data_IF_505405746668
#
_entry.id   IF_505405746668
#
_cell.length_a   1.000
_cell.length_b   1.000
_cell.length_c   1.000
_cell.angle_alpha   90.00
_cell.angle_beta   90.00
_cell.angle_gamma   90.00
#
_symmetry.space_group_name_H-M   'P 1'
#
loop_
_entity.id
_entity.type
_entity.pdbx_description
1 polymer ?
#
# COMPACT_ATOMS: atom_id res chain seq x y z
N UNK A 1 10.13 8.39 -54.62
CA UNK A 1 11.24 7.46 -53.61
C UNK A 1 11.87 8.18 -52.71
N UNK A 2 12.49 8.16 -51.43
CA UNK A 2 11.52 7.01 -50.75
C UNK A 2 11.74 7.39 -49.69
N UNK A 3 10.84 7.09 -48.76
CA UNK A 3 10.46 6.82 -47.32
C UNK A 3 11.65 6.65 -46.46
N UNK A 4 12.54 6.66 -45.52
CA UNK A 4 13.05 6.04 -44.35
C UNK A 4 12.19 6.55 -43.31
N UNK A 5 12.06 5.87 -42.14
CA UNK A 5 10.87 5.99 -41.22
C UNK A 5 11.72 7.20 -40.03
N UNK A 6 10.83 8.15 -39.32
CA UNK A 6 11.33 8.64 -38.48
C UNK A 6 11.79 7.50 -37.08
N UNK A 7 12.72 7.70 -36.82
CA UNK A 7 13.55 6.99 -35.69
C UNK A 7 12.89 7.10 -34.65
N UNK A 8 11.44 6.20 -34.38
CA UNK A 8 10.99 6.54 -33.22
C UNK A 8 11.94 5.94 -31.85
N UNK A 9 12.85 7.18 -31.52
CA UNK A 9 13.23 6.78 -29.94
C UNK A 9 12.32 6.92 -29.25
N UNK A 10 11.40 5.72 -29.17
CA UNK A 10 10.59 5.98 -27.97
C UNK A 10 10.63 4.11 -27.26
N UNK A 11 11.37 4.21 -26.56
CA UNK A 11 12.15 2.93 -25.47
C UNK A 11 12.64 3.27 -24.36
N UNK A 12 12.88 4.16 -24.04
CA UNK A 12 14.29 4.33 -23.01
C UNK A 12 13.48 5.04 -21.68
N UNK A 13 11.99 4.72 -21.56
CA UNK A 13 11.18 4.98 -20.35
C UNK A 13 11.26 3.79 -19.53
N UNK A 14 11.19 4.61 -18.11
CA UNK A 14 10.58 3.28 -17.31
C UNK A 14 9.72 2.47 -17.01
N UNK A 15 9.87 1.00 -16.93
CA UNK A 15 8.50 0.35 -17.74
C UNK A 15 7.37 0.37 -16.61
N UNK A 16 6.23 0.70 -17.10
CA UNK A 16 5.12 1.32 -15.88
C UNK A 16 4.66 0.42 -14.86
N UNK A 17 4.34 -0.91 -15.73
CA UNK A 17 4.26 -2.09 -15.18
C UNK A 17 5.20 -2.44 -14.23
N UNK A 18 6.67 -2.24 -13.94
CA UNK A 18 7.14 -2.39 -12.81
C UNK A 18 6.95 -1.26 -12.34
N UNK A 19 7.24 0.06 -12.23
CA UNK A 19 7.33 1.38 -11.45
C UNK A 19 6.05 0.76 -10.72
N UNK A 20 4.64 1.00 -10.73
CA UNK A 20 3.59 0.88 -10.24
C UNK A 20 3.43 -0.83 -9.09
N UNK A 21 3.95 -1.92 -9.85
CA UNK A 21 4.37 -2.97 -9.14
C UNK A 21 5.72 -2.66 -7.93
N UNK A 22 6.25 -2.10 -7.98
CA UNK A 22 6.92 -1.59 -6.72
C UNK A 22 6.43 -0.62 -6.12
N UNK A 23 5.72 -0.12 -6.20
CA UNK A 23 5.31 1.23 -5.50
C UNK A 23 4.31 0.31 -4.91
N UNK A 24 3.30 -0.20 -5.60
CA UNK A 24 2.15 -0.84 -5.06
C UNK A 24 2.79 -2.29 -3.48
N UNK A 25 3.83 -2.22 -3.89
CA UNK A 25 4.80 -3.63 -3.01
C UNK A 25 5.10 -2.67 -1.42
N UNK A 26 5.94 -1.60 -2.23
CA UNK A 26 6.35 -0.61 -1.14
C UNK A 26 5.01 -0.25 -0.26
N UNK A 27 4.36 0.18 -0.80
CA UNK A 27 2.44 0.44 -0.05
C UNK A 27 2.28 -0.46 0.95
N UNK A 28 2.06 -1.80 0.14
CA UNK A 28 1.80 -3.17 1.28
C UNK A 28 2.78 -3.69 1.95
N UNK A 29 4.20 -3.29 2.31
CA UNK A 29 5.01 -3.99 3.04
C UNK A 29 4.74 -2.35 4.36
N UNK A 30 4.79 -1.16 3.89
CA UNK A 30 4.71 -0.21 4.96
C UNK A 30 3.51 0.07 5.52
N UNK A 31 2.35 -0.71 5.04
CA UNK A 31 1.37 -0.33 5.27
C UNK A 31 0.94 -1.78 6.97
N UNK A 32 1.71 -3.01 6.19
CA UNK A 32 1.88 -4.11 7.30
C UNK A 32 3.09 -3.52 8.43
N UNK A 33 3.78 -3.08 7.98
CA UNK A 33 4.61 -2.63 9.51
C UNK A 33 4.04 -1.53 10.17
N UNK A 34 3.47 -0.61 9.42
CA UNK A 34 2.60 0.35 10.35
C UNK A 34 1.56 -0.32 11.33
N UNK A 35 0.88 -1.11 11.15
CA UNK A 35 -0.24 -1.87 11.86
C UNK A 35 0.55 -2.76 12.96
N UNK A 36 1.69 -3.24 12.16
CA UNK A 36 2.38 -4.15 13.47
C UNK A 36 2.66 -3.03 14.71
N UNK A 37 3.67 -2.57 14.32
CA UNK A 37 3.95 -1.54 15.12
C UNK A 37 3.19 -0.75 15.84
N UNK A 38 2.15 -0.55 15.50
CA UNK A 38 0.81 -0.11 16.39
C UNK A 38 0.25 -0.41 17.58
N UNK A 39 0.01 -2.24 16.59
CA UNK A 39 -0.48 -3.03 17.44
C UNK A 39 0.34 -3.76 18.56
N UNK A 40 1.60 -3.74 18.81
CA UNK A 40 2.38 -3.90 19.56
C UNK A 40 2.77 -3.01 20.28
N UNK A 41 3.00 -1.18 20.04
CA UNK A 41 2.38 -0.30 21.00
C UNK A 41 1.10 -0.14 21.62
N UNK A 42 0.71 -0.67 21.31
CA UNK A 42 -1.06 -0.68 21.73
C UNK A 42 -0.99 -2.09 22.62
N UNK A 43 -0.12 -3.18 22.94
CA UNK A 43 -0.45 -4.01 23.88
C UNK A 43 0.53 -4.02 24.57
N UNK A 44 1.54 -2.99 24.34
CA UNK A 44 3.04 -2.04 25.35
C UNK A 44 1.93 -1.43 26.28
N UNK A 45 1.65 -0.54 25.92
CA UNK A 45 0.85 0.41 26.50
C UNK A 45 -0.28 0.40 27.38
N UNK A 46 -1.15 -0.29 27.16
CA UNK A 46 -2.30 -0.77 26.85
C UNK A 46 -2.79 -1.81 28.71
N UNK A 47 -2.13 -3.16 27.97
CA UNK A 47 -1.99 -4.52 28.05
C UNK A 47 -0.88 -4.44 29.33
N UNK A 48 0.17 -4.46 28.88
CA UNK A 48 1.45 -4.64 29.89
C UNK A 48 1.56 -3.64 31.28
N UNK A 49 1.22 -2.26 30.23
CA UNK A 49 1.33 -1.23 31.32
C UNK A 49 0.31 -0.55 32.08
N UNK A 50 -0.57 -0.50 31.84
CA UNK A 50 -2.20 -0.39 31.80
C UNK A 50 -2.79 -1.33 32.65
N UNK A 51 -2.68 -2.78 32.32
CA UNK A 51 -3.59 -3.33 32.68
C UNK A 51 -4.59 -3.81 32.09
N UNK A 52 -5.03 -3.15 30.96
CA UNK A 52 -6.27 -2.97 30.45
C UNK A 52 -6.49 -4.25 29.81
N UNK A 53 -7.74 -5.10 29.87
CA UNK A 53 -8.54 -6.28 29.26
C UNK A 53 -8.25 -6.14 27.55
N UNK A 54 -7.41 -7.00 27.31
CA UNK A 54 -6.95 -7.45 25.86
C UNK A 54 -8.36 -7.11 25.07
N UNK A 55 -9.54 -8.07 25.05
CA UNK A 55 -10.96 -7.78 24.77
C UNK A 55 -11.05 -6.12 24.66
N UNK A 56 -10.95 -5.30 25.78
CA UNK A 56 -10.93 -3.91 25.75
C UNK A 56 -10.32 -2.70 24.76
N UNK A 57 -9.13 -3.65 24.01
CA UNK A 57 -8.38 -3.04 23.37
C UNK A 57 -8.61 -4.06 21.60
N UNK A 58 -9.11 -4.74 21.55
CA UNK A 58 -9.12 -4.98 20.11
C UNK A 58 -10.26 -3.93 19.28
N UNK A 59 -11.27 -3.28 19.74
CA UNK A 59 -11.74 -2.85 18.74
C UNK A 59 -10.63 -1.56 17.78
N UNK A 60 -9.61 -1.45 18.74
CA UNK A 60 -8.40 -0.38 18.27
C UNK A 60 -7.65 -1.34 17.37
N UNK A 61 -7.50 -2.47 17.49
CA UNK A 61 -6.74 -3.24 16.05
C UNK A 61 -7.74 -3.28 15.16
N UNK A 62 -8.66 -3.34 15.05
CA UNK A 62 -9.23 -3.49 14.07
C UNK A 62 -9.78 -2.56 12.81
N UNK A 63 -9.81 -1.55 13.64
CA UNK A 63 -9.87 0.14 13.49
C UNK A 63 -9.00 0.77 12.60
N UNK A 64 -7.67 0.06 13.51
CA UNK A 64 -6.57 0.76 12.51
C UNK A 64 -6.48 -0.29 11.75
N UNK A 65 -6.68 -1.80 11.51
CA UNK A 65 -6.43 -2.80 10.14
C UNK A 65 -7.39 -2.21 9.12
N UNK A 66 -8.33 -1.49 9.40
CA UNK A 66 -8.95 -0.67 8.30
C UNK A 66 -9.15 -0.14 7.27
N UNK A 67 -8.58 1.12 8.55
CA UNK A 67 -7.85 2.29 8.02
C UNK A 67 -6.59 1.78 7.13
N UNK A 68 -5.96 1.38 7.17
CA UNK A 68 -4.68 0.93 6.87
C UNK A 68 -4.88 -0.23 5.39
N UNK A 69 -6.10 -0.20 5.02
CA UNK A 69 -6.59 -0.86 3.56
C UNK A 69 -6.68 0.39 2.88
N UNK A 70 -6.85 1.21 3.05
CA UNK A 70 -7.59 2.40 2.50
C UNK A 70 -5.86 2.49 1.35
N UNK A 71 -4.76 2.98 1.84
CA UNK A 71 -3.58 3.22 0.49
C UNK A 71 -3.18 2.45 -0.21
N UNK A 72 -3.70 0.88 0.22
CA UNK A 72 -3.75 -0.39 -0.95
C UNK A 72 -4.92 0.32 -2.13
N UNK A 73 -6.26 0.38 -1.57
CA UNK A 73 -7.69 0.42 -1.99
C UNK A 73 -6.77 1.33 -2.71
N UNK A 74 -6.86 2.57 -2.90
CA UNK A 74 -6.38 3.48 -3.79
C UNK A 74 -5.83 3.65 -5.30
N UNK A 75 -4.58 2.72 -5.11
CA UNK A 75 -3.59 2.74 -6.32
C UNK A 75 -4.40 1.44 -7.21
N UNK A 76 -4.94 0.76 -6.10
CA UNK A 76 -5.59 -0.69 -6.97
C UNK A 76 -6.84 -0.15 -7.83
N UNK A 77 -7.70 0.66 -7.37
CA UNK A 77 -8.95 0.87 -7.61
C UNK A 77 -8.48 1.95 -8.78
N UNK A 78 -7.69 2.78 -8.64
CA UNK A 78 -6.94 4.03 -9.91
C UNK A 78 -6.06 3.04 -10.96
N UNK A 79 -5.37 2.03 -10.72
CA UNK A 79 -4.81 0.96 -11.72
C UNK A 79 -6.46 0.06 -12.44
N UNK A 80 -6.94 -0.15 -11.82
CA UNK A 80 -8.40 -1.25 -12.10
C UNK A 80 -9.31 -0.13 -13.32
N UNK A 81 -9.23 1.17 -12.88
CA UNK A 81 -9.69 1.82 -13.97
C UNK A 81 -9.26 2.44 -14.71
N UNK A 82 -7.94 2.66 -15.41
CA UNK A 82 -7.11 2.74 -16.16
C UNK A 82 -6.50 1.77 -16.73
N UNK A 83 -7.15 0.25 -16.77
CA UNK A 83 -7.45 -0.54 -17.19
C UNK A 83 -8.77 -1.10 -18.25
N UNK A 84 -9.67 -0.30 -17.80
CA UNK A 84 -10.88 -0.34 -18.12
C UNK A 84 -11.41 0.57 -19.45
N UNK A 85 -11.03 1.36 -19.60
CA UNK A 85 -10.52 2.43 -20.52
C UNK A 85 -9.69 3.16 -21.15
#
# INVERSE_FOLDING_TARGET
MSGDPASNGAADGPNAAVVVGVVFSAIVVLTVIAYTVTVTTVNLLAVDLLAYPVGGVAPFVVITGAILTIPIMIPTALISMKRLG
#
